data_IF_270633003533
#
_entry.id   IF_270633003533
#
_cell.length_a   1.000
_cell.length_b   1.000
_cell.length_c   1.000
_cell.angle_alpha   90.00
_cell.angle_beta   90.00
_cell.angle_gamma   90.00
#
_symmetry.space_group_name_H-M   'P 1'
#
loop_
_entity.id
_entity.type
_entity.pdbx_description
1 polymer ?
2 non-polymer ?
3 non-polymer ?
4 water ?
#
# COMPACT_ATOMS: atom_id res chain seq x y z
N UNK A 21 -24.97 -16.39 8.30
CA UNK A 21 -24.92 -14.94 8.40
C UNK A 21 -24.01 -14.31 7.32
N UNK A 22 -24.10 -12.99 7.17
CA UNK A 22 -23.30 -12.24 6.22
C UNK A 22 -21.79 -12.41 6.51
N UNK A 23 -21.41 -12.68 7.78
CA UNK A 23 -19.99 -12.90 8.13
C UNK A 23 -19.44 -14.29 7.68
N UNK A 24 -20.31 -15.15 7.16
CA UNK A 24 -19.90 -16.48 6.73
C UNK A 24 -19.77 -16.61 5.23
N UNK A 25 -19.80 -15.49 4.48
CA UNK A 25 -19.58 -15.51 3.04
C UNK A 25 -18.18 -16.07 2.74
N UNK A 26 -18.05 -16.78 1.64
CA UNK A 26 -16.76 -17.35 1.26
C UNK A 26 -16.39 -16.97 -0.15
N UNK A 27 -15.08 -16.89 -0.41
CA UNK A 27 -14.61 -16.64 -1.77
C UNK A 27 -13.51 -17.63 -2.12
N UNK A 28 -13.28 -17.82 -3.43
CA UNK A 28 -12.19 -18.68 -3.92
C UNK A 28 -11.05 -17.79 -4.42
N UNK A 29 -9.83 -18.04 -3.92
CA UNK A 29 -8.66 -17.30 -4.37
C UNK A 29 -7.65 -18.32 -4.87
N UNK A 30 -7.07 -18.13 -6.05
CA UNK A 30 -6.02 -19.03 -6.54
C UNK A 30 -4.77 -18.21 -6.78
N UNK A 31 -3.64 -18.65 -6.26
CA UNK A 31 -2.36 -18.04 -6.59
C UNK A 31 -1.89 -18.81 -7.83
N UNK A 32 -1.67 -18.08 -8.91
CA UNK A 32 -1.32 -18.63 -10.22
C UNK A 32 0.15 -19.10 -10.28
N UNK A 33 0.56 -19.82 -11.35
CA UNK A 33 1.91 -20.38 -11.37
C UNK A 33 2.99 -19.33 -11.24
N UNK A 34 2.75 -18.13 -11.75
CA UNK A 34 3.74 -17.04 -11.61
C UNK A 34 3.86 -16.54 -10.17
N UNK A 35 2.76 -16.56 -9.43
CA UNK A 35 2.80 -16.18 -8.02
C UNK A 35 3.61 -17.17 -7.22
N UNK A 36 3.51 -18.46 -7.57
CA UNK A 36 4.28 -19.51 -6.88
C UNK A 36 5.78 -19.38 -7.28
N UNK A 37 6.04 -19.26 -8.57
CA UNK A 37 7.40 -19.15 -9.09
C UNK A 37 8.18 -17.95 -8.53
N UNK A 38 7.47 -16.84 -8.34
CA UNK A 38 8.11 -15.62 -7.84
C UNK A 38 8.15 -15.49 -6.31
N UNK A 39 7.75 -16.55 -5.61
CA UNK A 39 7.83 -16.64 -4.15
C UNK A 39 6.89 -15.70 -3.42
N UNK A 40 5.65 -15.58 -3.90
CA UNK A 40 4.66 -14.66 -3.31
C UNK A 40 3.58 -15.33 -2.49
N UNK A 41 3.64 -16.66 -2.31
CA UNK A 41 2.59 -17.37 -1.57
C UNK A 41 2.39 -16.83 -0.15
N UNK A 42 3.46 -16.74 0.61
CA UNK A 42 3.36 -16.28 1.99
C UNK A 42 2.91 -14.84 2.08
N UNK A 43 3.42 -13.98 1.19
CA UNK A 43 3.02 -12.56 1.14
C UNK A 43 1.51 -12.44 0.93
N UNK A 44 0.98 -13.21 -0.05
CA UNK A 44 -0.45 -13.13 -0.34
C UNK A 44 -1.29 -13.64 0.83
N UNK A 45 -0.92 -14.80 1.41
CA UNK A 45 -1.67 -15.33 2.56
C UNK A 45 -1.66 -14.35 3.72
N UNK A 46 -0.51 -13.74 4.00
CA UNK A 46 -0.39 -12.75 5.08
C UNK A 46 -1.38 -11.60 4.87
N UNK A 47 -1.59 -11.15 3.61
CA UNK A 47 -2.54 -10.06 3.36
C UNK A 47 -3.97 -10.43 3.82
N UNK A 48 -4.39 -11.65 3.51
CA UNK A 48 -5.74 -12.07 3.92
C UNK A 48 -5.83 -12.32 5.41
N UNK A 49 -4.79 -12.93 6.03
CA UNK A 49 -4.82 -13.16 7.48
C UNK A 49 -4.84 -11.83 8.25
N UNK A 50 -3.98 -10.88 7.89
CA UNK A 50 -3.88 -9.61 8.64
C UNK A 50 -5.16 -8.79 8.53
N UNK A 51 -5.93 -8.98 7.45
CA UNK A 51 -7.20 -8.29 7.22
C UNK A 51 -8.29 -8.76 8.20
N UNK A 52 -8.18 -10.01 8.66
CA UNK A 52 -9.16 -10.59 9.57
C UNK A 52 -9.97 -11.69 8.91
N UNK A 53 -9.69 -12.04 7.63
CA UNK A 53 -10.40 -13.12 6.96
C UNK A 53 -9.92 -14.47 7.47
N UNK A 54 -10.83 -15.45 7.51
CA UNK A 54 -10.52 -16.78 8.03
C UNK A 54 -10.18 -17.79 6.93
N UNK A 55 -9.05 -18.49 7.05
CA UNK A 55 -8.67 -19.50 6.07
C UNK A 55 -9.58 -20.74 6.24
N UNK A 56 -10.24 -21.18 5.15
CA UNK A 56 -11.15 -22.33 5.18
C UNK A 56 -10.57 -23.51 4.42
N UNK A 57 -9.92 -23.24 3.30
CA UNK A 57 -9.34 -24.29 2.48
C UNK A 57 -8.03 -23.85 1.88
N UNK A 58 -7.10 -24.78 1.72
CA UNK A 58 -5.80 -24.47 1.17
C UNK A 58 -5.24 -25.76 0.58
N UNK A 59 -4.89 -25.75 -0.72
CA UNK A 59 -4.34 -26.93 -1.38
C UNK A 59 -3.41 -26.50 -2.52
N UNK A 60 -2.32 -27.22 -2.71
CA UNK A 60 -1.29 -26.90 -3.71
C UNK A 60 -1.44 -28.02 -4.77
N UNK A 61 -1.61 -27.65 -6.03
CA UNK A 61 -1.90 -28.66 -7.06
C UNK A 61 -1.56 -28.21 -8.47
N UNK A 62 -1.50 -29.17 -9.41
CA UNK A 62 -1.39 -28.81 -10.81
C UNK A 62 -2.80 -28.96 -11.32
N UNK A 63 -3.43 -27.88 -11.74
CA UNK A 63 -4.82 -27.93 -12.22
C UNK A 63 -4.85 -28.55 -13.60
N UNK A 64 -5.77 -29.49 -13.83
CA UNK A 64 -5.88 -30.11 -15.14
C UNK A 64 -6.48 -29.13 -16.13
N UNK A 65 -6.22 -29.36 -17.44
CA UNK A 65 -6.81 -28.51 -18.47
C UNK A 65 -8.34 -28.60 -18.44
N UNK A 66 -8.91 -29.77 -18.11
CA UNK A 66 -10.37 -29.92 -18.01
C UNK A 66 -10.94 -29.04 -16.90
N UNK A 67 -10.28 -29.02 -15.72
CA UNK A 67 -10.70 -28.18 -14.61
C UNK A 67 -10.62 -26.71 -15.01
N UNK A 68 -9.52 -26.32 -15.65
CA UNK A 68 -9.30 -24.91 -16.05
C UNK A 68 -10.28 -24.45 -17.10
N UNK A 69 -10.62 -25.33 -18.05
CA UNK A 69 -11.60 -24.99 -19.07
C UNK A 69 -12.98 -24.76 -18.45
N UNK A 70 -13.34 -25.50 -17.40
CA UNK A 70 -14.62 -25.29 -16.72
C UNK A 70 -14.55 -24.03 -15.86
N UNK A 71 -13.43 -23.80 -15.18
CA UNK A 71 -13.24 -22.61 -14.35
C UNK A 71 -13.41 -21.34 -15.22
N UNK A 72 -12.81 -21.36 -16.42
CA UNK A 72 -12.85 -20.22 -17.34
C UNK A 72 -13.83 -20.39 -18.49
N UNK A 73 -14.90 -21.17 -18.27
CA UNK A 73 -15.89 -21.48 -19.31
C UNK A 73 -16.48 -20.22 -19.97
N UNK A 74 -16.69 -19.13 -19.22
CA UNK A 74 -17.23 -17.89 -19.80
C UNK A 74 -16.29 -17.22 -20.82
N UNK A 75 -15.01 -17.60 -20.83
CA UNK A 75 -14.03 -17.02 -21.75
C UNK A 75 -13.65 -17.97 -22.89
N UNK A 76 -14.37 -19.10 -23.06
CA UNK A 76 -13.98 -20.09 -24.06
C UNK A 76 -13.88 -19.56 -25.49
N UNK A 77 -14.63 -18.49 -25.82
CA UNK A 77 -14.58 -17.92 -27.16
C UNK A 77 -13.62 -16.71 -27.29
N UNK A 78 -12.95 -16.30 -26.20
CA UNK A 78 -11.99 -15.18 -26.21
C UNK A 78 -10.68 -15.61 -26.88
N UNK A 79 -9.99 -14.71 -27.62
CA UNK A 79 -8.75 -15.13 -28.32
C UNK A 79 -7.61 -15.58 -27.41
N UNK A 80 -7.62 -15.14 -26.16
CA UNK A 80 -6.57 -15.47 -25.20
C UNK A 80 -6.83 -16.78 -24.40
N UNK A 81 -8.02 -17.37 -24.55
CA UNK A 81 -8.43 -18.55 -23.80
C UNK A 81 -7.44 -19.72 -23.83
N UNK A 82 -7.02 -20.18 -25.02
CA UNK A 82 -6.09 -21.29 -25.12
C UNK A 82 -4.77 -21.00 -24.40
N UNK A 83 -4.23 -19.80 -24.56
CA UNK A 83 -2.99 -19.42 -23.89
C UNK A 83 -3.18 -19.33 -22.38
N UNK A 84 -4.33 -18.83 -21.91
CA UNK A 84 -4.64 -18.76 -20.48
C UNK A 84 -4.69 -20.17 -19.87
N UNK A 85 -5.38 -21.12 -20.53
CA UNK A 85 -5.47 -22.50 -20.03
C UNK A 85 -4.09 -23.15 -19.98
N UNK A 86 -3.30 -22.99 -21.06
CA UNK A 86 -1.94 -23.55 -21.13
C UNK A 86 -1.08 -22.97 -20.02
N UNK A 87 -1.16 -21.65 -19.85
CA UNK A 87 -0.41 -20.97 -18.82
C UNK A 87 -0.79 -21.47 -17.39
N UNK A 88 -2.09 -21.54 -17.11
CA UNK A 88 -2.58 -21.99 -15.80
C UNK A 88 -2.26 -23.47 -15.52
N UNK A 89 -2.02 -24.27 -16.57
CA UNK A 89 -1.65 -25.68 -16.42
C UNK A 89 -0.12 -25.88 -16.37
N UNK A 90 0.68 -24.86 -16.70
CA UNK A 90 2.14 -24.93 -16.81
C UNK A 90 2.91 -25.06 -15.51
N UNK A 91 2.24 -24.88 -14.39
CA UNK A 91 2.89 -24.99 -13.09
C UNK A 91 1.87 -25.13 -11.99
N UNK A 92 2.32 -25.35 -10.75
CA UNK A 92 1.37 -25.49 -9.65
C UNK A 92 0.70 -24.18 -9.27
N UNK A 93 -0.49 -24.32 -8.71
CA UNK A 93 -1.29 -23.22 -8.21
C UNK A 93 -1.60 -23.50 -6.73
N UNK A 94 -1.88 -22.42 -5.97
CA UNK A 94 -2.32 -22.57 -4.59
C UNK A 94 -3.80 -22.21 -4.60
N UNK A 95 -4.67 -23.18 -4.37
CA UNK A 95 -6.11 -22.94 -4.36
C UNK A 95 -6.52 -22.65 -2.90
N UNK A 96 -7.34 -21.61 -2.68
CA UNK A 96 -7.73 -21.23 -1.33
C UNK A 96 -9.18 -20.85 -1.21
N UNK A 97 -9.73 -21.01 -0.01
CA UNK A 97 -11.08 -20.54 0.30
C UNK A 97 -10.94 -19.67 1.54
N UNK A 98 -11.45 -18.43 1.50
CA UNK A 98 -11.41 -17.53 2.64
C UNK A 98 -12.81 -17.14 3.03
N UNK A 99 -13.03 -16.88 4.33
CA UNK A 99 -14.36 -16.54 4.83
C UNK A 99 -14.40 -15.22 5.56
N UNK A 100 -15.50 -14.48 5.38
CA UNK A 100 -15.69 -13.25 6.14
C UNK A 100 -16.74 -12.37 5.52
N UNK A 101 -17.09 -11.31 6.22
CA UNK A 101 -18.08 -10.35 5.74
C UNK A 101 -17.60 -9.72 4.43
N UNK A 102 -18.46 -9.82 3.38
CA UNK A 102 -18.17 -9.28 2.05
C UNK A 102 -16.82 -9.72 1.51
N UNK A 103 -16.36 -10.94 1.87
CA UNK A 103 -15.03 -11.37 1.44
C UNK A 103 -14.89 -11.45 -0.08
N UNK A 104 -16.01 -11.69 -0.82
CA UNK A 104 -15.91 -11.73 -2.29
C UNK A 104 -15.49 -10.35 -2.82
N UNK A 105 -16.29 -9.33 -2.54
CA UNK A 105 -16.03 -7.97 -3.03
C UNK A 105 -14.75 -7.40 -2.44
N UNK A 106 -14.53 -7.56 -1.15
CA UNK A 106 -13.33 -7.06 -0.49
C UNK A 106 -12.08 -7.78 -0.93
N UNK A 107 -12.19 -9.08 -1.20
CA UNK A 107 -11.08 -9.85 -1.76
C UNK A 107 -10.69 -9.31 -3.11
N UNK A 108 -11.67 -8.95 -3.95
CA UNK A 108 -11.36 -8.34 -5.25
C UNK A 108 -10.65 -6.99 -5.09
N UNK A 109 -11.09 -6.17 -4.12
CA UNK A 109 -10.45 -4.87 -3.83
C UNK A 109 -8.99 -5.10 -3.41
N UNK A 110 -8.75 -6.10 -2.55
CA UNK A 110 -7.39 -6.41 -2.07
C UNK A 110 -6.48 -6.92 -3.19
N UNK A 111 -7.04 -7.64 -4.16
CA UNK A 111 -6.24 -8.11 -5.30
C UNK A 111 -5.83 -6.95 -6.18
N UNK A 112 -6.74 -6.01 -6.38
CA UNK A 112 -6.50 -4.90 -7.29
C UNK A 112 -7.17 -5.23 -8.62
N UNK A 113 -7.18 -4.28 -9.57
CA UNK A 113 -7.81 -4.52 -10.87
C UNK A 113 -7.25 -5.77 -11.57
N UNK A 114 -8.07 -6.46 -12.33
CA UNK A 114 -7.66 -7.66 -13.04
C UNK A 114 -6.47 -7.43 -13.96
N UNK A 115 -6.47 -6.28 -14.63
CA UNK A 115 -5.34 -5.85 -15.44
C UNK A 115 -4.36 -5.13 -14.49
N UNK A 116 -3.14 -5.68 -14.28
CA UNK A 116 -2.19 -5.03 -13.34
C UNK A 116 -1.81 -3.61 -13.68
N UNK A 117 -1.93 -3.21 -14.96
CA UNK A 117 -1.65 -1.83 -15.37
C UNK A 117 -2.55 -0.84 -14.64
N UNK A 118 -3.77 -1.26 -14.28
CA UNK A 118 -4.73 -0.42 -13.60
C UNK A 118 -4.81 -0.65 -12.09
N UNK A 119 -4.04 -1.62 -11.54
CA UNK A 119 -4.08 -1.94 -10.12
C UNK A 119 -3.26 -0.93 -9.30
N UNK A 120 -3.81 -0.48 -8.19
CA UNK A 120 -3.15 0.55 -7.38
C UNK A 120 -2.11 0.01 -6.44
N UNK A 121 -1.07 0.80 -6.14
CA UNK A 121 -0.12 0.41 -5.08
C UNK A 121 -0.88 0.18 -3.77
N UNK A 122 -0.45 -0.84 -3.05
CA UNK A 122 -1.15 -1.27 -1.86
C UNK A 122 -1.94 -2.54 -2.10
N UNK A 123 -2.37 -2.78 -3.37
CA UNK A 123 -3.10 -4.01 -3.71
C UNK A 123 -2.07 -5.10 -4.05
N UNK A 124 -2.50 -6.37 -4.09
CA UNK A 124 -1.58 -7.47 -4.40
C UNK A 124 -1.01 -7.30 -5.82
N UNK A 125 -1.87 -7.09 -6.83
CA UNK A 125 -1.36 -6.93 -8.20
C UNK A 125 -0.62 -5.60 -8.37
N UNK A 126 -1.07 -4.55 -7.67
CA UNK A 126 -0.41 -3.24 -7.75
C UNK A 126 1.00 -3.30 -7.21
N UNK A 127 1.20 -4.10 -6.16
CA UNK A 127 2.54 -4.23 -5.60
C UNK A 127 3.45 -5.24 -6.30
N UNK A 128 2.88 -6.32 -6.87
CA UNK A 128 3.71 -7.43 -7.28
C UNK A 128 3.68 -7.89 -8.72
N UNK A 129 2.88 -7.31 -9.62
CA UNK A 129 2.96 -7.79 -11.00
C UNK A 129 2.61 -6.74 -12.04
N UNK A 130 2.93 -7.04 -13.30
CA UNK A 130 2.89 -6.04 -14.34
C UNK A 130 1.91 -6.24 -15.50
N UNK A 131 1.82 -7.47 -16.02
CA UNK A 131 1.07 -7.69 -17.27
C UNK A 131 -0.12 -8.61 -17.08
N UNK A 132 -1.19 -8.38 -17.87
CA UNK A 132 -2.31 -9.30 -17.85
C UNK A 132 -1.77 -10.56 -18.60
N UNK A 133 -2.11 -11.71 -18.12
CA UNK A 133 -1.54 -12.95 -18.63
C UNK A 133 -0.53 -13.44 -17.61
N UNK A 134 0.07 -12.54 -16.78
CA UNK A 134 0.95 -12.92 -15.67
C UNK A 134 0.52 -12.05 -14.46
N UNK A 135 -0.75 -12.21 -14.04
CA UNK A 135 -1.31 -11.37 -13.01
C UNK A 135 -1.44 -11.99 -11.61
N UNK A 136 -0.60 -13.03 -11.38
CA UNK A 136 -0.33 -13.73 -10.08
C UNK A 136 -1.47 -14.38 -9.31
N UNK A 137 -2.70 -13.96 -9.53
CA UNK A 137 -3.78 -14.40 -8.65
C UNK A 137 -5.12 -14.27 -9.32
N UNK A 138 -6.10 -15.01 -8.84
CA UNK A 138 -7.50 -14.94 -9.29
C UNK A 138 -8.33 -14.88 -8.01
N UNK A 139 -9.42 -14.14 -8.07
CA UNK A 139 -10.41 -14.12 -6.99
C UNK A 139 -11.79 -14.15 -7.58
N UNK A 140 -12.72 -14.81 -6.91
CA UNK A 140 -14.13 -14.86 -7.40
C UNK A 140 -14.70 -13.46 -7.63
N UNK A 141 -15.44 -13.28 -8.73
CA UNK A 141 -16.00 -11.94 -9.07
C UNK A 141 -17.38 -11.73 -8.43
N UNK A 142 -18.01 -12.78 -7.94
CA UNK A 142 -19.39 -12.68 -7.39
C UNK A 142 -19.63 -13.82 -6.40
N UNK A 143 -20.65 -13.67 -5.55
CA UNK A 143 -20.99 -14.78 -4.65
C UNK A 143 -21.39 -16.02 -5.49
N UNK A 144 -22.10 -15.81 -6.60
CA UNK A 144 -22.48 -16.93 -7.48
C UNK A 144 -21.24 -17.63 -8.07
N UNK A 145 -20.26 -16.85 -8.55
CA UNK A 145 -19.02 -17.42 -9.08
C UNK A 145 -18.23 -18.10 -7.97
N UNK A 146 -18.23 -17.53 -6.76
CA UNK A 146 -17.49 -18.13 -5.64
C UNK A 146 -18.06 -19.52 -5.31
N UNK A 147 -19.40 -19.64 -5.24
CA UNK A 147 -20.01 -20.95 -4.96
C UNK A 147 -19.66 -21.98 -6.01
N UNK A 148 -19.65 -21.59 -7.29
CA UNK A 148 -19.28 -22.49 -8.38
C UNK A 148 -17.81 -22.88 -8.28
N UNK A 149 -16.92 -21.89 -8.07
CA UNK A 149 -15.48 -22.13 -8.02
C UNK A 149 -15.08 -22.99 -6.84
N UNK A 150 -15.62 -22.71 -5.65
CA UNK A 150 -15.32 -23.51 -4.46
C UNK A 150 -15.74 -24.97 -4.69
N UNK A 151 -16.91 -25.18 -5.29
CA UNK A 151 -17.39 -26.53 -5.56
C UNK A 151 -16.56 -27.27 -6.59
N UNK A 152 -16.00 -26.55 -7.55
CA UNK A 152 -15.19 -27.12 -8.61
C UNK A 152 -13.79 -27.52 -8.13
N UNK A 153 -13.18 -26.69 -7.27
CA UNK A 153 -11.81 -26.91 -6.83
C UNK A 153 -11.67 -27.70 -5.53
N UNK A 154 -12.70 -27.71 -4.68
CA UNK A 154 -12.61 -28.37 -3.39
C UNK A 154 -13.73 -29.34 -3.14
N UNK A 155 -13.40 -30.45 -2.51
CA UNK A 155 -14.42 -31.37 -2.00
C UNK A 155 -14.90 -30.73 -0.69
N UNK A 156 -16.18 -30.90 -0.26
CA UNK A 156 -16.63 -30.31 0.99
C UNK A 156 -15.82 -30.71 2.21
N UNK A 157 -15.24 -31.90 2.18
CA UNK A 157 -14.45 -32.42 3.33
C UNK A 157 -13.13 -31.66 3.47
N UNK A 158 -12.68 -30.99 2.43
CA UNK A 158 -11.41 -30.22 2.47
C UNK A 158 -11.63 -28.85 3.10
N UNK A 159 -12.88 -28.48 3.37
CA UNK A 159 -13.14 -27.16 3.92
C UNK A 159 -13.24 -27.28 5.43
N UNK A 160 -12.36 -26.60 6.16
CA UNK A 160 -12.23 -26.72 7.60
C UNK A 160 -12.95 -25.61 8.36
N UNK A 161 -13.83 -26.00 9.29
CA UNK A 161 -14.53 -25.02 10.09
C UNK A 161 -13.95 -24.92 11.49
N UNK A 162 -13.68 -23.70 11.91
CA UNK A 162 -13.18 -23.37 13.24
C UNK A 162 -13.52 -21.92 13.53
N UNK A 163 -13.41 -21.53 14.80
CA UNK A 163 -13.70 -20.17 15.21
C UNK A 163 -12.41 -19.45 15.52
N UNK A 164 -12.19 -18.28 14.93
CA UNK A 164 -10.99 -17.50 15.23
C UNK A 164 -11.03 -16.99 16.65
N UNK A 165 -9.89 -17.05 17.35
CA UNK A 165 -9.77 -16.53 18.70
C UNK A 165 -10.07 -15.00 18.74
N UNK A 166 -9.93 -14.32 17.60
CA UNK A 166 -10.16 -12.89 17.55
C UNK A 166 -11.55 -12.51 17.01
N UNK A 167 -12.45 -13.50 16.81
CA UNK A 167 -13.78 -13.25 16.23
C UNK A 167 -14.53 -12.07 16.84
N UNK A 168 -14.54 -11.98 18.16
CA UNK A 168 -15.25 -10.88 18.85
C UNK A 168 -14.57 -9.51 18.71
N UNK A 169 -13.30 -9.49 18.27
CA UNK A 169 -12.57 -8.25 18.02
C UNK A 169 -12.57 -7.87 16.53
N UNK A 170 -13.01 -8.78 15.64
CA UNK A 170 -13.14 -8.51 14.21
C UNK A 170 -14.60 -8.14 13.87
N UNK A 171 -15.56 -8.79 14.55
CA UNK A 171 -16.98 -8.56 14.28
C UNK A 171 -17.73 -8.17 15.53
N UNK A 172 -18.69 -7.27 15.40
CA UNK A 172 -19.55 -6.96 16.55
C UNK A 172 -20.64 -8.03 16.68
N UNK B 16 3.08 -2.45 -30.57
CA UNK B 16 1.94 -3.38 -30.44
C UNK B 16 1.83 -3.98 -29.05
N UNK B 17 0.60 -4.30 -28.64
CA UNK B 17 0.29 -4.90 -27.35
C UNK B 17 0.87 -6.30 -27.30
N UNK B 18 1.53 -6.61 -26.21
CA UNK B 18 2.13 -7.91 -26.01
C UNK B 18 3.51 -8.07 -26.62
N UNK B 19 4.00 -7.06 -27.36
CA UNK B 19 5.33 -7.14 -27.97
C UNK B 19 6.43 -7.16 -26.94
N UNK B 20 7.52 -7.86 -27.27
CA UNK B 20 8.71 -7.87 -26.42
C UNK B 20 9.25 -6.44 -26.27
N UNK B 21 9.26 -5.65 -27.38
CA UNK B 21 9.82 -4.30 -27.28
C UNK B 21 9.10 -3.42 -26.23
N UNK B 22 7.75 -3.55 -26.10
CA UNK B 22 7.01 -2.78 -25.10
C UNK B 22 7.52 -3.10 -23.67
N UNK B 23 7.97 -4.35 -23.46
CA UNK B 23 8.53 -4.75 -22.15
C UNK B 23 9.92 -4.17 -21.86
N UNK B 24 10.55 -3.49 -22.85
CA UNK B 24 11.91 -2.96 -22.74
C UNK B 24 11.98 -1.44 -22.53
N UNK B 25 10.83 -0.82 -22.25
CA UNK B 25 10.78 0.59 -21.90
C UNK B 25 11.63 0.84 -20.63
N UNK B 26 12.26 2.00 -20.55
CA UNK B 26 13.09 2.33 -19.41
C UNK B 26 12.70 3.68 -18.84
N UNK B 27 12.86 3.82 -17.52
CA UNK B 27 12.60 5.12 -16.87
C UNK B 27 13.78 5.47 -15.96
N UNK B 28 13.92 6.76 -15.66
CA UNK B 28 14.96 7.23 -14.75
C UNK B 28 14.28 7.53 -13.40
N UNK B 29 14.84 7.00 -12.31
CA UNK B 29 14.32 7.25 -10.97
C UNK B 29 15.50 7.77 -10.14
N UNK B 30 15.31 8.86 -9.39
CA UNK B 30 16.37 9.32 -8.50
C UNK B 30 15.82 9.38 -7.09
N UNK B 31 16.54 8.83 -6.12
CA UNK B 31 16.19 8.98 -4.73
C UNK B 31 16.91 10.24 -4.30
N UNK B 32 16.14 11.21 -3.83
CA UNK B 32 16.63 12.54 -3.47
C UNK B 32 17.41 12.56 -2.16
N UNK B 33 18.12 13.66 -1.84
CA UNK B 33 18.93 13.66 -0.63
C UNK B 33 18.17 13.28 0.64
N UNK B 34 16.87 13.68 0.73
CA UNK B 34 16.06 13.34 1.91
C UNK B 34 15.76 11.85 1.99
N UNK B 35 15.59 11.19 0.85
CA UNK B 35 15.38 9.76 0.83
C UNK B 35 16.61 9.02 1.34
N UNK B 36 17.81 9.53 0.98
CA UNK B 36 19.05 8.92 1.47
C UNK B 36 19.22 9.18 2.96
N UNK B 37 19.02 10.44 3.37
CA UNK B 37 19.20 10.83 4.77
C UNK B 37 18.27 10.07 5.73
N UNK B 38 17.04 9.82 5.28
CA UNK B 38 16.05 9.14 6.11
C UNK B 38 16.09 7.61 6.01
N UNK B 39 17.11 7.06 5.36
CA UNK B 39 17.33 5.62 5.26
C UNK B 39 16.28 4.84 4.49
N UNK B 40 15.82 5.40 3.38
CA UNK B 40 14.78 4.82 2.53
C UNK B 40 15.25 4.17 1.24
N UNK B 41 16.58 4.11 1.02
CA UNK B 41 17.10 3.56 -0.23
C UNK B 41 16.66 2.11 -0.47
N UNK B 42 16.85 1.27 0.53
CA UNK B 42 16.51 -0.14 0.41
C UNK B 42 15.01 -0.36 0.24
N UNK B 43 14.19 0.39 1.01
CA UNK B 43 12.74 0.31 0.92
C UNK B 43 12.29 0.62 -0.51
N UNK B 44 12.83 1.72 -1.09
CA UNK B 44 12.43 2.12 -2.45
C UNK B 44 12.83 1.08 -3.49
N UNK B 45 14.08 0.60 -3.41
CA UNK B 45 14.54 -0.42 -4.37
C UNK B 45 13.70 -1.68 -4.28
N UNK B 46 13.36 -2.11 -3.05
CA UNK B 46 12.54 -3.31 -2.83
C UNK B 46 11.19 -3.17 -3.55
N UNK B 47 10.62 -1.98 -3.56
CA UNK B 47 9.29 -1.80 -4.21
C UNK B 47 9.40 -2.04 -5.73
N UNK B 48 10.47 -1.56 -6.36
CA UNK B 48 10.62 -1.79 -7.79
C UNK B 48 10.96 -3.26 -8.07
N UNK B 49 11.83 -3.87 -7.25
CA UNK B 49 12.18 -5.29 -7.48
C UNK B 49 10.95 -6.19 -7.31
N UNK B 50 10.17 -5.97 -6.23
CA UNK B 50 9.03 -6.88 -5.97
C UNK B 50 7.95 -6.78 -7.02
N UNK B 51 7.85 -5.61 -7.67
CA UNK B 51 6.89 -5.36 -8.74
C UNK B 51 7.22 -6.19 -10.02
N UNK B 52 8.50 -6.51 -10.22
CA UNK B 52 8.94 -7.24 -11.40
C UNK B 52 9.79 -6.40 -12.34
N UNK B 53 10.05 -5.12 -12.01
CA UNK B 53 10.90 -4.26 -12.84
C UNK B 53 12.35 -4.67 -12.72
N UNK B 54 13.11 -4.50 -13.80
CA UNK B 54 14.50 -4.93 -13.77
C UNK B 54 15.46 -3.76 -13.65
N UNK B 55 16.41 -3.89 -12.74
CA UNK B 55 17.40 -2.85 -12.50
C UNK B 55 18.39 -2.80 -13.68
N UNK B 56 18.61 -1.64 -14.27
CA UNK B 56 19.53 -1.45 -15.39
C UNK B 56 20.74 -0.61 -14.99
N UNK B 57 20.51 0.41 -14.18
CA UNK B 57 21.59 1.29 -13.75
C UNK B 57 21.35 1.71 -12.31
N UNK B 58 22.45 1.91 -11.56
CA UNK B 58 22.36 2.29 -10.17
C UNK B 58 23.67 2.95 -9.82
N UNK B 59 23.60 4.16 -9.29
CA UNK B 59 24.81 4.84 -8.83
C UNK B 59 24.45 5.77 -7.69
N UNK B 60 25.40 5.98 -6.83
CA UNK B 60 25.27 6.90 -5.70
C UNK B 60 26.20 8.06 -6.04
N UNK B 61 25.72 9.32 -6.01
CA UNK B 61 26.54 10.43 -6.44
C UNK B 61 26.08 11.76 -5.91
N UNK B 62 26.94 12.79 -6.02
CA UNK B 62 26.48 14.14 -5.71
C UNK B 62 26.26 14.75 -7.09
N UNK B 63 25.03 15.12 -7.41
CA UNK B 63 24.73 15.69 -8.73
C UNK B 63 25.19 17.14 -8.78
N UNK B 64 25.88 17.52 -9.87
CA UNK B 64 26.33 18.91 -9.98
C UNK B 64 25.15 19.82 -10.23
N UNK B 65 25.33 21.12 -9.91
CA UNK B 65 24.29 22.10 -10.20
C UNK B 65 24.06 22.20 -11.71
N UNK B 66 25.09 22.05 -12.54
CA UNK B 66 24.90 22.08 -13.99
C UNK B 66 24.01 20.93 -14.48
N UNK B 67 24.25 19.72 -13.96
CA UNK B 67 23.43 18.56 -14.31
C UNK B 67 21.98 18.78 -13.86
N UNK B 68 21.79 19.29 -12.63
CA UNK B 68 20.44 19.52 -12.10
C UNK B 68 19.69 20.59 -12.85
N UNK B 69 20.39 21.66 -13.27
CA UNK B 69 19.72 22.73 -14.04
C UNK B 69 19.26 22.20 -15.38
N UNK B 70 19.99 21.28 -15.98
CA UNK B 70 19.55 20.69 -17.27
C UNK B 70 18.42 19.71 -17.04
N UNK B 71 18.50 18.92 -15.96
CA UNK B 71 17.47 17.95 -15.62
C UNK B 71 16.13 18.67 -15.41
N UNK B 72 16.17 19.82 -14.70
CA UNK B 72 14.97 20.58 -14.41
C UNK B 72 14.80 21.81 -15.29
N UNK B 73 15.34 21.78 -16.51
CA UNK B 73 15.31 22.94 -17.40
C UNK B 73 13.91 23.48 -17.66
N UNK B 74 12.88 22.61 -17.75
CA UNK B 74 11.51 23.09 -17.98
C UNK B 74 10.94 23.93 -16.83
N UNK B 75 11.60 23.89 -15.67
CA UNK B 75 11.16 24.62 -14.48
C UNK B 75 12.00 25.88 -14.20
N UNK B 76 12.94 26.25 -15.10
CA UNK B 76 13.86 27.34 -14.83
C UNK B 76 13.20 28.67 -14.47
N UNK B 77 11.95 28.88 -14.90
CA UNK B 77 11.23 30.12 -14.58
C UNK B 77 10.28 30.02 -13.38
N UNK B 78 10.13 28.84 -12.77
CA UNK B 78 9.28 28.66 -11.60
C UNK B 78 9.95 29.26 -10.35
N UNK B 79 9.17 29.77 -9.39
CA UNK B 79 9.81 30.43 -8.22
C UNK B 79 10.66 29.54 -7.34
N UNK B 80 10.40 28.23 -7.36
CA UNK B 80 11.15 27.30 -6.53
C UNK B 80 12.41 26.75 -7.19
N UNK B 81 12.66 27.06 -8.46
CA UNK B 81 13.77 26.45 -9.20
C UNK B 81 15.14 26.53 -8.50
N UNK B 82 15.55 27.73 -8.09
CA UNK B 82 16.87 27.90 -7.45
C UNK B 82 16.99 27.07 -6.19
N UNK B 83 15.94 27.07 -5.36
CA UNK B 83 15.92 26.28 -4.12
C UNK B 83 15.92 24.79 -4.40
N UNK B 84 15.22 24.35 -5.45
CA UNK B 84 15.19 22.94 -5.86
C UNK B 84 16.60 22.47 -6.28
N UNK B 85 17.29 23.26 -7.12
CA UNK B 85 18.65 22.91 -7.54
C UNK B 85 19.60 22.83 -6.32
N UNK B 86 19.52 23.83 -5.42
CA UNK B 86 20.38 23.84 -4.23
C UNK B 86 20.09 22.64 -3.36
N UNK B 87 18.82 22.35 -3.16
CA UNK B 87 18.43 21.21 -2.36
C UNK B 87 18.93 19.87 -2.96
N UNK B 88 18.73 19.69 -4.26
CA UNK B 88 19.15 18.47 -4.94
C UNK B 88 20.69 18.29 -4.97
N UNK B 89 21.43 19.37 -4.81
CA UNK B 89 22.90 19.35 -4.76
C UNK B 89 23.42 19.22 -3.30
N UNK B 90 22.53 19.39 -2.29
CA UNK B 90 22.93 19.46 -0.86
C UNK B 90 23.34 18.15 -0.22
N UNK B 91 23.10 17.04 -0.91
CA UNK B 91 23.50 15.74 -0.41
C UNK B 91 23.52 14.74 -1.55
N UNK B 92 23.97 13.52 -1.28
CA UNK B 92 23.99 12.51 -2.34
C UNK B 92 22.60 12.04 -2.74
N UNK B 93 22.53 11.59 -3.98
CA UNK B 93 21.32 11.04 -4.55
C UNK B 93 21.64 9.62 -5.05
N UNK B 94 20.60 8.80 -5.19
CA UNK B 94 20.78 7.47 -5.79
C UNK B 94 20.12 7.55 -7.17
N UNK B 95 20.91 7.53 -8.24
CA UNK B 95 20.35 7.61 -9.60
C UNK B 95 20.11 6.17 -10.08
N UNK B 96 18.99 5.92 -10.78
CA UNK B 96 18.67 4.57 -11.20
C UNK B 96 17.98 4.56 -12.55
N UNK B 97 18.09 3.44 -13.23
CA UNK B 97 17.36 3.19 -14.45
C UNK B 97 16.67 1.85 -14.26
N UNK B 98 15.34 1.80 -14.49
CA UNK B 98 14.58 0.57 -14.37
C UNK B 98 13.93 0.25 -15.70
N UNK B 99 13.73 -1.04 -15.97
CA UNK B 99 13.13 -1.47 -17.24
C UNK B 99 11.91 -2.35 -17.04
N UNK B 100 10.92 -2.16 -17.92
CA UNK B 100 9.73 -2.98 -17.88
C UNK B 100 8.60 -2.39 -18.69
N UNK B 101 7.53 -3.18 -18.85
CA UNK B 101 6.33 -2.73 -19.56
C UNK B 101 5.73 -1.53 -18.86
N UNK B 102 5.53 -0.44 -19.62
CA UNK B 102 4.98 0.82 -19.09
C UNK B 102 5.69 1.29 -17.82
N UNK B 103 7.00 1.05 -17.69
CA UNK B 103 7.71 1.38 -16.44
C UNK B 103 7.69 2.90 -16.16
N UNK B 104 7.55 3.76 -17.20
CA UNK B 104 7.50 5.20 -16.96
C UNK B 104 6.20 5.55 -16.21
N UNK B 105 5.04 5.21 -16.81
CA UNK B 105 3.76 5.53 -16.21
C UNK B 105 3.54 4.78 -14.91
N UNK B 106 3.84 3.48 -14.88
CA UNK B 106 3.64 2.67 -13.69
C UNK B 106 4.61 3.07 -12.57
N UNK B 107 5.83 3.49 -12.92
CA UNK B 107 6.77 4.01 -11.95
C UNK B 107 6.20 5.27 -11.29
N UNK B 108 5.56 6.15 -12.08
CA UNK B 108 4.93 7.36 -11.53
C UNK B 108 3.79 7.01 -10.58
N UNK B 109 2.95 5.98 -10.90
CA UNK B 109 1.87 5.60 -9.98
C UNK B 109 2.43 4.95 -8.71
N UNK B 110 3.58 4.25 -8.80
CA UNK B 110 4.21 3.68 -7.59
C UNK B 110 4.81 4.78 -6.70
N UNK B 111 5.30 5.85 -7.31
CA UNK B 111 5.84 6.98 -6.54
C UNK B 111 4.72 7.71 -5.81
N UNK B 112 3.56 7.82 -6.44
CA UNK B 112 2.44 8.56 -5.92
C UNK B 112 2.49 9.97 -6.49
N UNK B 113 1.48 10.79 -6.22
CA UNK B 113 1.45 12.16 -6.74
C UNK B 113 2.71 12.95 -6.37
N UNK B 114 3.12 13.84 -7.25
CA UNK B 114 4.32 14.66 -7.03
C UNK B 114 4.29 15.43 -5.71
N UNK B 115 3.10 15.94 -5.38
CA UNK B 115 2.89 16.60 -4.10
C UNK B 115 2.48 15.52 -3.10
N UNK B 116 3.29 15.27 -2.06
CA UNK B 116 2.96 14.19 -1.10
C UNK B 116 1.63 14.33 -0.41
N UNK B 117 1.10 15.54 -0.27
CA UNK B 117 -0.21 15.77 0.32
C UNK B 117 -1.32 15.04 -0.45
N UNK B 118 -1.12 14.83 -1.76
CA UNK B 118 -2.11 14.15 -2.60
C UNK B 118 -1.75 12.68 -2.88
N UNK B 119 -0.61 12.19 -2.39
CA UNK B 119 -0.18 10.81 -2.66
C UNK B 119 -0.92 9.84 -1.75
N UNK B 120 -1.36 8.71 -2.29
CA UNK B 120 -2.13 7.74 -1.51
C UNK B 120 -1.28 6.81 -0.70
N UNK B 121 -1.80 6.33 0.45
CA UNK B 121 -1.11 5.26 1.18
C UNK B 121 -0.93 4.05 0.26
N UNK B 122 0.23 3.43 0.37
CA UNK B 122 0.61 2.34 -0.52
C UNK B 122 1.66 2.81 -1.52
N UNK B 123 1.67 4.12 -1.85
CA UNK B 123 2.69 4.67 -2.77
C UNK B 123 3.93 5.06 -1.96
N UNK B 124 5.07 5.25 -2.62
CA UNK B 124 6.30 5.62 -1.90
C UNK B 124 6.13 6.97 -1.18
N UNK B 125 5.63 7.99 -1.87
CA UNK B 125 5.45 9.29 -1.22
C UNK B 125 4.29 9.24 -0.19
N UNK B 126 3.25 8.46 -0.50
CA UNK B 126 2.11 8.34 0.40
C UNK B 126 2.53 7.72 1.73
N UNK B 127 3.43 6.76 1.67
CA UNK B 127 3.91 6.10 2.87
C UNK B 127 5.02 6.85 3.64
N UNK B 128 5.88 7.56 2.93
CA UNK B 128 7.12 8.04 3.54
C UNK B 128 7.42 9.52 3.57
N UNK B 129 6.59 10.41 2.99
CA UNK B 129 6.95 11.82 3.11
C UNK B 129 5.78 12.77 3.06
N UNK B 130 6.01 14.02 3.48
CA UNK B 130 4.91 14.94 3.71
C UNK B 130 4.83 16.17 2.80
N UNK B 131 5.93 16.88 2.61
CA UNK B 131 5.90 18.17 1.90
C UNK B 131 6.51 18.18 0.49
N UNK B 132 5.96 18.96 -0.48
CA UNK B 132 6.43 18.88 -1.88
C UNK B 132 7.96 19.13 -2.12
N UNK B 133 8.56 20.01 -1.32
CA UNK B 133 10.00 20.27 -1.47
C UNK B 133 10.89 19.18 -0.89
N UNK B 134 10.29 18.20 -0.18
CA UNK B 134 11.02 17.10 0.47
C UNK B 134 10.18 15.85 0.13
N UNK B 135 10.16 15.53 -1.18
CA UNK B 135 9.29 14.43 -1.69
C UNK B 135 10.08 13.15 -1.99
N UNK B 136 11.30 13.01 -1.47
CA UNK B 136 12.11 11.76 -1.47
C UNK B 136 12.53 11.16 -2.81
N UNK B 137 11.81 11.44 -3.88
CA UNK B 137 12.11 10.71 -5.13
C UNK B 137 11.64 11.46 -6.37
N UNK B 138 12.26 11.18 -7.50
CA UNK B 138 11.85 11.72 -8.79
C UNK B 138 11.70 10.52 -9.73
N UNK B 139 10.73 10.58 -10.63
CA UNK B 139 10.59 9.59 -11.68
C UNK B 139 10.27 10.32 -12.98
N UNK B 140 10.80 9.84 -14.11
CA UNK B 140 10.53 10.48 -15.42
C UNK B 140 9.03 10.62 -15.68
N UNK B 141 8.59 11.78 -16.23
CA UNK B 141 7.16 11.97 -16.43
C UNK B 141 6.62 11.43 -17.76
N UNK B 142 7.53 11.04 -18.66
CA UNK B 142 7.15 10.51 -19.98
C UNK B 142 8.31 9.76 -20.59
N UNK B 143 8.05 8.99 -21.66
CA UNK B 143 9.11 8.25 -22.32
C UNK B 143 10.15 9.24 -22.92
N UNK B 144 9.69 10.40 -23.42
CA UNK B 144 10.62 11.38 -23.99
C UNK B 144 11.53 11.94 -22.87
N UNK B 145 10.96 12.27 -21.70
CA UNK B 145 11.78 12.77 -20.58
C UNK B 145 12.69 11.67 -20.07
N UNK B 146 12.22 10.40 -20.06
CA UNK B 146 13.07 9.29 -19.60
C UNK B 146 14.31 9.16 -20.49
N UNK B 147 14.14 9.23 -21.82
CA UNK B 147 15.29 9.13 -22.73
C UNK B 147 16.31 10.25 -22.47
N UNK B 148 15.81 11.48 -22.23
CA UNK B 148 16.69 12.61 -21.96
C UNK B 148 17.40 12.44 -20.62
N UNK B 149 16.65 12.02 -19.59
CA UNK B 149 17.20 11.88 -18.25
C UNK B 149 18.21 10.76 -18.14
N UNK B 150 17.93 9.61 -18.77
CA UNK B 150 18.89 8.49 -18.76
C UNK B 150 20.21 8.93 -19.40
N UNK B 151 20.11 9.66 -20.51
CA UNK B 151 21.30 10.13 -21.21
C UNK B 151 22.10 11.16 -20.43
N UNK B 152 21.42 11.96 -19.63
CA UNK B 152 22.01 13.02 -18.86
C UNK B 152 22.72 12.50 -17.59
N UNK B 153 22.17 11.45 -16.97
CA UNK B 153 22.71 10.91 -15.74
C UNK B 153 23.65 9.74 -15.90
N UNK B 154 23.50 8.97 -16.96
CA UNK B 154 24.34 7.78 -17.16
C UNK B 154 25.05 7.77 -18.48
N UNK B 155 26.27 7.26 -18.49
CA UNK B 155 26.97 6.95 -19.72
C UNK B 155 26.40 5.60 -20.17
N UNK B 156 26.34 5.34 -21.48
CA UNK B 156 25.81 4.05 -21.96
C UNK B 156 26.49 2.83 -21.34
N UNK B 157 27.80 2.92 -21.08
CA UNK B 157 28.55 1.81 -20.48
C UNK B 157 28.19 1.54 -19.01
N UNK B 158 27.47 2.45 -18.35
CA UNK B 158 27.00 2.21 -16.97
C UNK B 158 25.66 1.46 -16.93
N UNK B 159 25.02 1.22 -18.09
CA UNK B 159 23.72 0.54 -18.12
C UNK B 159 23.99 -0.93 -18.41
N UNK B 160 23.58 -1.81 -17.49
CA UNK B 160 23.88 -3.23 -17.59
C UNK B 160 22.70 -4.02 -18.12
N UNK B 161 22.95 -4.79 -19.18
CA UNK B 161 21.91 -5.65 -19.75
C UNK B 161 22.05 -7.08 -19.28
N UNK B 162 20.93 -7.68 -18.93
CA UNK B 162 20.88 -9.07 -18.52
C UNK B 162 19.42 -9.49 -18.58
N UNK B 163 19.18 -10.79 -18.44
CA UNK B 163 17.84 -11.33 -18.51
C UNK B 163 17.47 -11.84 -17.13
N UNK B 164 16.34 -11.39 -16.60
CA UNK B 164 15.87 -11.87 -15.30
C UNK B 164 15.50 -13.35 -15.38
N UNK B 165 15.85 -14.11 -14.35
CA UNK B 165 15.49 -15.53 -14.26
C UNK B 165 13.95 -15.70 -14.22
N UNK B 166 13.22 -14.65 -13.84
CA UNK B 166 11.75 -14.74 -13.77
C UNK B 166 11.05 -14.11 -14.98
N UNK B 167 11.78 -13.74 -16.03
CA UNK B 167 11.20 -13.09 -17.20
C UNK B 167 9.96 -13.76 -17.77
N UNK B 168 9.99 -15.09 -17.94
CA UNK B 168 8.85 -15.83 -18.49
C UNK B 168 7.64 -15.90 -17.54
N UNK B 169 7.85 -15.59 -16.24
CA UNK B 169 6.77 -15.52 -15.26
C UNK B 169 6.26 -14.08 -15.04
N UNK B 170 7.00 -13.08 -15.53
CA UNK B 170 6.52 -11.69 -15.45
C UNK B 170 5.84 -11.29 -16.77
N UNK B 171 6.36 -11.80 -17.91
CA UNK B 171 5.83 -11.45 -19.22
C UNK B 171 5.41 -12.66 -20.01
N UNK B 172 4.31 -12.52 -20.76
CA UNK B 172 3.81 -13.50 -21.70
C UNK B 172 4.72 -13.57 -22.92
N UNK C 22 0.26 24.81 10.75
CA UNK C 22 1.27 24.45 9.72
C UNK C 22 2.05 23.22 10.16
N UNK C 23 3.39 23.28 10.10
CA UNK C 23 4.22 22.09 10.44
C UNK C 23 3.98 21.68 11.90
N UNK C 24 3.44 22.59 12.73
CA UNK C 24 3.21 22.27 14.14
C UNK C 24 1.79 21.85 14.45
N UNK C 25 0.96 21.61 13.42
CA UNK C 25 -0.40 21.12 13.63
C UNK C 25 -0.33 19.76 14.36
N UNK C 26 -1.31 19.48 15.21
CA UNK C 26 -1.35 18.20 15.92
C UNK C 26 -2.67 17.50 15.73
N UNK C 27 -2.65 16.16 15.79
CA UNK C 27 -3.90 15.41 15.74
C UNK C 27 -3.92 14.38 16.85
N UNK C 28 -5.13 13.93 17.21
CA UNK C 28 -5.27 12.89 18.23
C UNK C 28 -5.58 11.57 17.52
N UNK C 29 -4.85 10.51 17.83
CA UNK C 29 -5.12 9.20 17.25
C UNK C 29 -5.29 8.23 18.41
N UNK C 30 -6.34 7.40 18.39
CA UNK C 30 -6.53 6.38 19.44
C UNK C 30 -6.59 5.01 18.79
N UNK C 31 -5.81 4.06 19.29
CA UNK C 31 -5.90 2.69 18.81
C UNK C 31 -6.93 2.06 19.74
N UNK C 32 -8.00 1.54 19.15
CA UNK C 32 -9.16 0.97 19.86
C UNK C 32 -8.86 -0.40 20.46
N UNK C 33 -9.72 -0.93 21.35
CA UNK C 33 -9.40 -2.21 22.00
C UNK C 33 -9.14 -3.33 21.02
N UNK C 34 -9.84 -3.33 19.86
CA UNK C 34 -9.59 -4.39 18.88
C UNK C 34 -8.20 -4.26 18.24
N UNK C 35 -7.70 -3.05 18.10
CA UNK C 35 -6.35 -2.83 17.56
C UNK C 35 -5.31 -3.35 18.54
N UNK C 36 -5.57 -3.17 19.85
CA UNK C 36 -4.64 -3.68 20.85
C UNK C 36 -4.72 -5.21 20.90
N UNK C 37 -5.93 -5.75 20.95
CA UNK C 37 -6.14 -7.21 21.03
C UNK C 37 -5.56 -7.97 19.85
N UNK C 38 -5.63 -7.37 18.66
CA UNK C 38 -5.11 -8.03 17.46
C UNK C 38 -3.61 -7.76 17.17
N UNK C 39 -2.92 -7.11 18.12
CA UNK C 39 -1.48 -6.90 18.05
C UNK C 39 -1.04 -5.95 16.97
N UNK C 40 -1.79 -4.86 16.78
CA UNK C 40 -1.50 -3.88 15.73
C UNK C 40 -0.89 -2.57 16.23
N UNK C 41 -0.55 -2.46 17.51
CA UNK C 41 -0.01 -1.21 18.05
C UNK C 41 1.28 -0.79 17.34
N UNK C 42 2.27 -1.67 17.30
CA UNK C 42 3.54 -1.36 16.67
C UNK C 42 3.40 -1.07 15.20
N UNK C 43 2.57 -1.87 14.50
CA UNK C 43 2.33 -1.61 13.07
C UNK C 43 1.78 -0.21 12.82
N UNK C 44 0.80 0.21 13.62
CA UNK C 44 0.20 1.52 13.46
C UNK C 44 1.18 2.64 13.75
N UNK C 45 1.93 2.53 14.86
CA UNK C 45 2.93 3.55 15.21
C UNK C 45 4.00 3.67 14.12
N UNK C 46 4.46 2.52 13.59
CA UNK C 46 5.47 2.51 12.53
C UNK C 46 4.97 3.29 11.31
N UNK C 47 3.66 3.18 10.97
CA UNK C 47 3.18 3.93 9.81
C UNK C 47 3.29 5.45 9.99
N UNK C 48 2.99 5.94 11.19
CA UNK C 48 3.11 7.39 11.45
C UNK C 48 4.59 7.82 11.53
N UNK C 49 5.46 7.02 12.18
CA UNK C 49 6.88 7.36 12.24
C UNK C 49 7.51 7.38 10.83
N UNK C 50 7.24 6.35 10.01
CA UNK C 50 7.89 6.26 8.69
C UNK C 50 7.45 7.39 7.76
N UNK C 51 6.24 7.93 7.98
CA UNK C 51 5.69 9.04 7.19
C UNK C 51 6.43 10.36 7.47
N UNK C 52 7.02 10.49 8.66
CA UNK C 52 7.74 11.70 9.04
C UNK C 52 7.01 12.50 10.12
N UNK C 53 5.86 12.00 10.63
CA UNK C 53 5.14 12.68 11.70
C UNK C 53 5.87 12.49 13.03
N UNK C 54 5.79 13.48 13.92
CA UNK C 54 6.52 13.42 15.19
C UNK C 54 5.61 13.00 16.35
N UNK C 55 6.03 12.00 17.13
CA UNK C 55 5.24 11.56 18.29
C UNK C 55 5.32 12.62 19.41
N UNK C 56 4.17 13.08 19.91
CA UNK C 56 4.12 14.12 20.94
C UNK C 56 3.61 13.55 22.27
N UNK C 57 2.65 12.64 22.19
CA UNK C 57 2.07 12.04 23.39
C UNK C 57 1.71 10.59 23.14
N UNK C 58 1.81 9.77 24.16
CA UNK C 58 1.52 8.35 24.04
C UNK C 58 1.14 7.84 25.43
N UNK C 59 -0.06 7.25 25.57
CA UNK C 59 -0.50 6.71 26.85
C UNK C 59 -1.42 5.49 26.64
N UNK C 60 -1.30 4.48 27.49
CA UNK C 60 -2.06 3.23 27.36
C UNK C 60 -3.00 3.27 28.57
N UNK C 61 -4.32 3.11 28.34
CA UNK C 61 -5.28 3.28 29.44
C UNK C 61 -6.60 2.61 29.18
N UNK C 62 -7.41 2.46 30.24
CA UNK C 62 -8.78 2.06 30.07
C UNK C 62 -9.55 3.37 30.18
N UNK C 63 -10.18 3.82 29.09
CA UNK C 63 -10.90 5.09 29.09
C UNK C 63 -12.21 4.94 29.83
N UNK C 64 -12.53 5.89 30.72
CA UNK C 64 -13.79 5.83 31.46
C UNK C 64 -14.93 6.13 30.51
N UNK C 65 -16.15 5.66 30.86
CA UNK C 65 -17.33 5.99 30.07
C UNK C 65 -17.58 7.49 30.02
N UNK C 66 -17.28 8.23 31.10
CA UNK C 66 -17.46 9.70 31.09
C UNK C 66 -16.53 10.36 30.05
N UNK C 67 -15.27 9.93 30.02
CA UNK C 67 -14.30 10.45 29.05
C UNK C 67 -14.78 10.11 27.62
N UNK C 68 -15.21 8.85 27.38
CA UNK C 68 -15.64 8.44 26.05
C UNK C 68 -16.89 9.17 25.59
N UNK C 69 -17.83 9.43 26.51
CA UNK C 69 -19.05 10.17 26.15
C UNK C 69 -18.71 11.60 25.71
N UNK C 70 -17.69 12.22 26.34
CA UNK C 70 -17.28 13.57 25.95
C UNK C 70 -16.48 13.51 24.64
N UNK C 71 -15.63 12.49 24.48
CA UNK C 71 -14.88 12.31 23.23
C UNK C 71 -15.84 12.17 22.03
N UNK C 72 -16.90 11.38 22.21
CA UNK C 72 -17.88 11.14 21.16
C UNK C 72 -19.14 11.98 21.32
N UNK C 73 -19.04 13.17 21.97
CA UNK C 73 -20.21 14.02 22.19
C UNK C 73 -20.96 14.36 20.88
N UNK C 74 -20.27 14.53 19.76
CA UNK C 74 -20.95 14.81 18.47
C UNK C 74 -21.81 13.63 17.97
N UNK C 75 -21.64 12.44 18.56
CA UNK C 75 -22.39 11.26 18.17
C UNK C 75 -23.46 10.86 19.19
N UNK C 76 -23.72 11.69 20.23
CA UNK C 76 -24.67 11.36 21.29
C UNK C 76 -26.08 11.06 20.81
N UNK C 77 -26.47 11.56 19.64
CA UNK C 77 -27.82 11.31 19.11
C UNK C 77 -27.91 10.10 18.16
N UNK C 78 -26.78 9.46 17.84
CA UNK C 78 -26.75 8.34 16.91
C UNK C 78 -27.19 7.05 17.59
N UNK C 79 -27.84 6.13 16.85
CA UNK C 79 -28.33 4.90 17.48
C UNK C 79 -27.27 3.96 18.04
N UNK C 80 -26.04 4.10 17.53
CA UNK C 80 -24.95 3.21 17.97
C UNK C 80 -24.14 3.80 19.14
N UNK C 81 -24.47 5.00 19.59
CA UNK C 81 -23.70 5.68 20.63
C UNK C 81 -23.45 4.86 21.90
N UNK C 82 -24.51 4.32 22.54
CA UNK C 82 -24.30 3.58 23.79
C UNK C 82 -23.43 2.34 23.59
N UNK C 83 -23.63 1.61 22.50
CA UNK C 83 -22.81 0.45 22.21
C UNK C 83 -21.37 0.81 21.93
N UNK C 84 -21.13 1.93 21.23
CA UNK C 84 -19.76 2.41 20.93
C UNK C 84 -19.04 2.77 22.25
N UNK C 85 -19.71 3.49 23.15
CA UNK C 85 -19.10 3.83 24.46
C UNK C 85 -18.77 2.56 25.25
N UNK C 86 -19.73 1.61 25.32
CA UNK C 86 -19.50 0.37 26.07
C UNK C 86 -18.34 -0.41 25.48
N UNK C 87 -18.32 -0.51 24.16
CA UNK C 87 -17.25 -1.20 23.49
C UNK C 87 -15.87 -0.52 23.73
N UNK C 88 -15.80 0.81 23.58
CA UNK C 88 -14.53 1.54 23.79
C UNK C 88 -14.05 1.47 25.25
N UNK C 89 -14.96 1.17 26.19
CA UNK C 89 -14.60 1.01 27.60
C UNK C 89 -14.23 -0.46 27.92
N UNK C 90 -14.54 -1.42 27.02
CA UNK C 90 -14.36 -2.86 27.25
C UNK C 90 -12.91 -3.36 27.27
N UNK C 91 -11.97 -2.53 26.88
CA UNK C 91 -10.57 -2.92 26.86
C UNK C 91 -9.65 -1.71 26.79
N UNK C 92 -8.34 -1.90 26.88
CA UNK C 92 -7.44 -0.73 26.83
C UNK C 92 -7.34 -0.13 25.43
N UNK C 93 -6.99 1.13 25.43
CA UNK C 93 -6.77 1.90 24.22
C UNK C 93 -5.39 2.56 24.30
N UNK C 94 -4.82 2.86 23.14
CA UNK C 94 -3.54 3.57 23.08
C UNK C 94 -3.91 4.98 22.61
N UNK C 95 -3.76 5.99 23.46
CA UNK C 95 -4.04 7.38 23.07
C UNK C 95 -2.73 8.01 22.59
N UNK C 96 -2.77 8.75 21.49
CA UNK C 96 -1.55 9.34 20.91
C UNK C 96 -1.80 10.72 20.40
N UNK C 97 -0.74 11.52 20.36
CA UNK C 97 -0.76 12.84 19.74
C UNK C 97 0.38 12.86 18.75
N UNK C 98 0.11 13.21 17.48
CA UNK C 98 1.15 13.29 16.46
C UNK C 98 1.21 14.70 15.90
N UNK C 99 2.39 15.13 15.47
CA UNK C 99 2.55 16.50 14.95
C UNK C 99 3.11 16.53 13.55
N UNK C 100 2.64 17.47 12.73
CA UNK C 100 3.19 17.66 11.40
C UNK C 100 2.30 18.47 10.51
N UNK C 101 2.81 18.83 9.33
CA UNK C 101 2.03 19.59 8.36
C UNK C 101 0.81 18.81 7.92
N UNK C 102 -0.37 19.43 8.06
CA UNK C 102 -1.66 18.82 7.73
C UNK C 102 -1.85 17.43 8.33
N UNK C 103 -1.26 17.19 9.51
CA UNK C 103 -1.36 15.87 10.14
C UNK C 103 -2.83 15.45 10.40
N UNK C 104 -3.77 16.40 10.59
CA UNK C 104 -5.16 15.99 10.83
C UNK C 104 -5.72 15.32 9.55
N UNK C 105 -5.70 16.04 8.43
CA UNK C 105 -6.22 15.53 7.17
C UNK C 105 -5.44 14.33 6.67
N UNK C 106 -4.11 14.41 6.72
CA UNK C 106 -3.26 13.32 6.24
C UNK C 106 -3.36 12.09 7.13
N UNK C 107 -3.53 12.29 8.43
CA UNK C 107 -3.74 11.18 9.35
C UNK C 107 -5.03 10.45 8.99
N UNK C 108 -6.09 11.20 8.64
CA UNK C 108 -7.35 10.57 8.21
C UNK C 108 -7.16 9.75 6.91
N UNK C 109 -6.36 10.26 5.98
CA UNK C 109 -6.09 9.55 4.72
C UNK C 109 -5.35 8.25 5.03
N UNK C 110 -4.39 8.29 5.96
CA UNK C 110 -3.60 7.11 6.32
C UNK C 110 -4.45 6.04 7.03
N UNK C 111 -5.45 6.50 7.80
CA UNK C 111 -6.36 5.57 8.48
C UNK C 111 -7.26 4.85 7.48
N UNK C 112 -7.67 5.56 6.44
CA UNK C 112 -8.60 5.02 5.45
C UNK C 112 -10.01 5.43 5.84
N UNK C 113 -11.00 5.15 5.00
CA UNK C 113 -12.40 5.51 5.31
C UNK C 113 -12.86 4.96 6.66
N UNK C 114 -13.71 5.71 7.35
CA UNK C 114 -14.21 5.31 8.66
C UNK C 114 -14.86 3.93 8.63
N UNK C 115 -15.61 3.66 7.58
CA UNK C 115 -16.21 2.36 7.37
C UNK C 115 -15.14 1.51 6.64
N UNK C 116 -14.62 0.43 7.27
CA UNK C 116 -13.58 -0.38 6.62
C UNK C 116 -13.95 -0.97 5.28
N UNK C 117 -15.25 -1.19 5.01
CA UNK C 117 -15.72 -1.70 3.72
C UNK C 117 -15.28 -0.79 2.58
N UNK C 118 -15.15 0.52 2.84
CA UNK C 118 -14.77 1.49 1.83
C UNK C 118 -13.29 1.91 1.90
N UNK C 119 -12.52 1.39 2.87
CA UNK C 119 -11.11 1.76 3.02
C UNK C 119 -10.25 1.04 1.99
N UNK C 120 -9.27 1.74 1.40
CA UNK C 120 -8.43 1.14 0.38
C UNK C 120 -7.25 0.38 0.89
N UNK C 121 -6.81 -0.68 0.18
CA UNK C 121 -5.55 -1.34 0.55
C UNK C 121 -4.42 -0.31 0.58
N UNK C 122 -3.54 -0.44 1.57
CA UNK C 122 -2.49 0.52 1.80
C UNK C 122 -2.80 1.39 3.02
N UNK C 123 -4.09 1.58 3.33
CA UNK C 123 -4.50 2.33 4.54
C UNK C 123 -4.52 1.37 5.73
N UNK C 124 -4.53 1.92 6.95
CA UNK C 124 -4.56 1.08 8.14
C UNK C 124 -5.84 0.23 8.18
N UNK C 125 -7.02 0.84 7.99
CA UNK C 125 -8.26 0.05 8.02
C UNK C 125 -8.38 -0.85 6.77
N UNK C 126 -7.86 -0.38 5.64
CA UNK C 126 -7.91 -1.17 4.41
C UNK C 126 -7.10 -2.44 4.53
N UNK C 127 -5.97 -2.35 5.22
CA UNK C 127 -5.12 -3.52 5.40
C UNK C 127 -5.55 -4.44 6.54
N UNK C 128 -6.13 -3.89 7.62
CA UNK C 128 -6.26 -4.64 8.86
C UNK C 128 -7.61 -4.87 9.45
N UNK C 129 -8.73 -4.34 8.90
CA UNK C 129 -10.00 -4.63 9.56
C UNK C 129 -11.20 -4.62 8.60
N UNK C 130 -12.34 -5.14 9.06
CA UNK C 130 -13.46 -5.41 8.17
C UNK C 130 -14.74 -4.64 8.43
N UNK C 131 -15.17 -4.57 9.70
CA UNK C 131 -16.50 -4.02 10.04
C UNK C 131 -16.46 -2.71 10.81
N UNK C 132 -17.42 -1.76 10.59
CA UNK C 132 -17.31 -0.42 11.19
C UNK C 132 -17.25 -0.34 12.75
N UNK C 133 -17.90 -1.27 13.44
CA UNK C 133 -17.84 -1.30 14.91
C UNK C 133 -16.57 -1.94 15.47
N UNK C 134 -15.71 -2.43 14.58
CA UNK C 134 -14.43 -3.04 14.92
C UNK C 134 -13.48 -2.46 13.87
N UNK C 135 -13.26 -1.14 13.94
CA UNK C 135 -12.45 -0.41 12.93
C UNK C 135 -11.06 -0.04 13.47
N UNK C 136 -10.60 -0.63 14.58
CA UNK C 136 -9.19 -0.55 15.10
C UNK C 136 -8.65 0.82 15.52
N UNK C 137 -9.17 1.91 14.97
CA UNK C 137 -8.51 3.22 15.22
C UNK C 137 -9.47 4.40 15.06
N UNK C 138 -9.13 5.51 15.71
CA UNK C 138 -9.85 6.79 15.57
C UNK C 138 -8.80 7.86 15.31
N UNK C 139 -9.13 8.80 14.43
CA UNK C 139 -8.28 9.96 14.17
C UNK C 139 -9.19 11.18 14.20
N UNK C 140 -8.68 12.30 14.71
CA UNK C 140 -9.46 13.56 14.73
C UNK C 140 -9.89 13.94 13.31
N UNK C 141 -11.13 14.42 13.14
CA UNK C 141 -11.67 14.78 11.80
C UNK C 141 -11.36 16.22 11.41
N UNK C 142 -10.92 17.06 12.33
CA UNK C 142 -10.69 18.50 12.05
C UNK C 142 -9.68 19.08 13.03
N UNK C 143 -9.09 20.22 12.69
CA UNK C 143 -8.17 20.86 13.62
C UNK C 143 -8.92 21.24 14.92
N UNK C 144 -10.17 21.70 14.81
CA UNK C 144 -10.96 22.05 15.98
C UNK C 144 -11.19 20.79 16.85
N UNK C 145 -11.58 19.66 16.23
CA UNK C 145 -11.82 18.44 17.02
C UNK C 145 -10.51 17.92 17.59
N UNK C 146 -9.40 18.07 16.86
CA UNK C 146 -8.10 17.60 17.37
C UNK C 146 -7.72 18.38 18.63
N UNK C 147 -7.87 19.72 18.61
CA UNK C 147 -7.54 20.51 19.80
C UNK C 147 -8.40 20.13 20.99
N UNK C 148 -9.68 19.86 20.78
CA UNK C 148 -10.56 19.43 21.85
C UNK C 148 -10.17 18.04 22.37
N UNK C 149 -9.91 17.09 21.47
CA UNK C 149 -9.56 15.72 21.85
C UNK C 149 -8.23 15.63 22.59
N UNK C 150 -7.22 16.39 22.11
CA UNK C 150 -5.92 16.41 22.79
C UNK C 150 -6.06 16.93 24.20
N UNK C 151 -6.87 17.99 24.36
CA UNK C 151 -7.09 18.59 25.68
C UNK C 151 -7.84 17.68 26.63
N UNK C 152 -8.71 16.84 26.10
CA UNK C 152 -9.53 15.92 26.88
C UNK C 152 -8.73 14.70 27.38
N UNK C 153 -7.87 14.17 26.50
CA UNK C 153 -7.14 12.95 26.83
C UNK C 153 -5.79 13.19 27.49
N UNK C 154 -5.18 14.37 27.28
CA UNK C 154 -3.84 14.61 27.80
C UNK C 154 -3.76 15.89 28.60
N UNK C 155 -3.01 15.85 29.70
CA UNK C 155 -2.65 17.07 30.41
C UNK C 155 -1.54 17.72 29.57
N UNK C 156 -1.44 19.05 29.57
CA UNK C 156 -0.36 19.70 28.79
C UNK C 156 1.04 19.20 29.12
N UNK C 157 1.29 18.84 30.38
CA UNK C 157 2.60 18.35 30.80
C UNK C 157 2.93 16.95 30.26
N UNK C 158 1.94 16.22 29.73
CA UNK C 158 2.19 14.90 29.12
C UNK C 158 2.61 15.01 27.63
N UNK C 159 2.56 16.21 27.05
CA UNK C 159 2.90 16.39 25.65
C UNK C 159 4.35 16.83 25.59
N UNK C 160 5.19 16.03 24.92
CA UNK C 160 6.63 16.27 24.90
C UNK C 160 7.10 16.98 23.63
N UNK C 161 7.83 18.08 23.82
CA UNK C 161 8.38 18.82 22.70
C UNK C 161 9.86 18.53 22.51
N UNK C 162 10.21 18.15 21.30
CA UNK C 162 11.57 17.92 20.88
C UNK C 162 11.62 18.12 19.38
N UNK C 163 12.83 18.21 18.84
CA UNK C 163 13.03 18.44 17.43
C UNK C 163 13.57 17.16 16.81
N UNK C 164 12.95 16.69 15.74
CA UNK C 164 13.44 15.48 15.07
C UNK C 164 14.78 15.76 14.41
N UNK C 165 15.71 14.81 14.49
CA UNK C 165 17.01 14.95 13.83
C UNK C 165 16.84 15.06 12.30
N UNK C 166 15.70 14.63 11.76
CA UNK C 166 15.47 14.67 10.32
C UNK C 166 14.59 15.84 9.89
N UNK C 167 14.31 16.81 10.79
CA UNK C 167 13.44 17.95 10.50
C UNK C 167 13.74 18.63 9.18
N UNK C 168 15.01 18.93 8.92
CA UNK C 168 15.43 19.63 7.69
C UNK C 168 15.29 18.78 6.42
N UNK C 169 15.15 17.44 6.59
CA UNK C 169 14.93 16.55 5.45
C UNK C 169 13.44 16.21 5.25
N UNK C 170 12.57 16.56 6.21
CA UNK C 170 11.13 16.36 6.09
C UNK C 170 10.46 17.65 5.64
N UNK C 171 10.97 18.80 6.11
CA UNK C 171 10.40 20.10 5.79
C UNK C 171 11.40 21.05 5.23
N UNK C 172 11.00 21.89 4.27
CA UNK C 172 11.87 22.97 3.84
C UNK C 172 11.68 24.18 4.80
#
# INVERSE_FOLDING_TARGET
MGSSHHHHHHSSGLVPRGSHMANCERTFIAIKPDGVQRGLVGEIIKRFEQKGFRLVGLKFMQASEDLLKEHYVDLKDRPFFAGLVKYMHSGPVVAMVWEGLNVVKTGRVMLGETNPADSKPGTIRGDFCIQVGRNIIHGSDSVESAEKEIGLWFHPEELVDYTSCAQNWIYE
MGSSHHHHHHSSGLVPRGSHMANCERTFIAIKPDGVQRGLVGEIIKRFEQKGFRLVGLKFMQASEDLLKEHYVDLKDRPFFAGLVKYMHSGPVVAMVWEGLNVVKTGRVMLGETNPADSKPGTIRGDFCIQVGRNIIHGSDSVESAEKEIGLWFHPEELVDYTSCAQNWIYE
MGSSHHHHHHSSGLVPRGSHMANCERTFIAIKPDGVQRGLVGEIIKRFEQKGFRLVGLKFMQASEDLLKEHYVDLKDRPFFAGLVKYMHSGPVVAMVWEGLNVVKTGRVMLGETNPADSKPGTIRGDFCIQVGRNIIHGSDSVESAEKEIGLWFHPEELVDYTSCAQNWIYE
#
